data_IF_483916863042
#
_entry.id   IF_483916863042
#
_cell.length_a   1.000
_cell.length_b   1.000
_cell.length_c   1.000
_cell.angle_alpha   90.00
_cell.angle_beta   90.00
_cell.angle_gamma   90.00
#
_symmetry.space_group_name_H-M   'P 1'
#
loop_
_entity.id
_entity.type
_entity.pdbx_description
1 polymer ?
#
# COMPACT_ATOMS: atom_id res chain seq x y z
N UNK A 1 30.07 -1.89 -10.12
CA UNK A 1 28.68 -1.48 -10.31
C UNK A 1 28.51 -0.75 -9.29
N UNK A 2 27.74 0.77 -8.77
CA UNK A 2 27.51 1.57 -7.80
C UNK A 2 26.03 0.49 -6.91
N UNK A 3 26.51 0.40 -5.95
CA UNK A 3 25.35 0.01 -4.59
C UNK A 3 23.81 -0.28 -5.52
N UNK A 4 23.33 1.04 -5.42
CA UNK A 4 21.98 1.23 -6.63
C UNK A 4 21.61 0.37 -7.38
N UNK A 5 22.54 0.10 -8.20
CA UNK A 5 22.24 -0.16 -9.34
C UNK A 5 23.00 -1.93 -9.20
N UNK A 6 23.50 -1.90 -8.58
CA UNK A 6 23.53 -3.70 -8.00
C UNK A 6 22.66 -3.86 -7.50
N UNK A 7 22.47 -3.11 -6.45
CA UNK A 7 20.44 -3.81 -6.09
C UNK A 7 19.24 -3.88 -7.00
N UNK A 8 19.00 -3.12 -7.49
CA UNK A 8 17.83 -2.79 -8.95
C UNK A 8 17.86 -3.96 -9.91
N UNK A 9 19.52 -4.33 -10.16
CA UNK A 9 20.28 -5.31 -11.23
C UNK A 9 19.56 -6.97 -10.43
N UNK A 10 19.73 -7.21 -9.19
CA UNK A 10 19.53 -8.28 -8.60
C UNK A 10 18.17 -8.71 -8.04
N UNK A 11 17.12 -7.31 -7.56
CA UNK A 11 16.18 -7.34 -7.77
C UNK A 11 15.26 -7.74 -9.34
N UNK A 12 15.62 -7.59 -10.49
CA UNK A 12 15.28 -7.78 -11.88
C UNK A 12 16.10 -9.15 -11.52
N UNK A 13 16.77 -9.88 -11.51
CA UNK A 13 17.19 -11.34 -11.73
C UNK A 13 16.66 -12.35 -10.74
N UNK A 14 16.39 -11.90 -9.73
CA UNK A 14 15.37 -12.52 -8.86
C UNK A 14 13.82 -12.29 -8.78
N UNK A 15 13.28 -11.49 -9.49
CA UNK A 15 11.99 -11.17 -9.99
C UNK A 15 11.24 -10.59 -8.06
N UNK A 16 11.71 -9.85 -7.81
CA UNK A 16 11.78 -9.04 -6.57
C UNK A 16 12.05 -10.07 -5.20
N UNK A 17 12.20 -11.21 -5.68
CA UNK A 17 12.39 -12.12 -4.14
C UNK A 17 13.29 -11.49 -3.18
N UNK A 18 12.54 -11.49 -1.97
CA UNK A 18 13.36 -10.97 -0.75
C UNK A 18 14.20 -11.41 -0.51
N UNK A 19 14.10 -12.68 -0.10
CA UNK A 19 15.06 -13.66 0.23
C UNK A 19 16.22 -14.25 -0.41
N UNK A 20 15.67 -14.35 -1.59
CA UNK A 20 16.82 -14.74 -2.68
C UNK A 20 17.57 -13.58 -3.10
N UNK A 21 17.31 -12.35 -3.01
CA UNK A 21 18.19 -10.89 -3.19
C UNK A 21 19.12 -10.64 -1.85
N UNK A 22 18.53 -11.25 -0.40
CA UNK A 22 19.12 -11.18 0.58
C UNK A 22 20.85 -11.80 0.68
N UNK A 23 20.59 -12.97 0.06
CA UNK A 23 21.35 -14.21 0.24
C UNK A 23 22.38 -14.32 -1.13
N UNK A 24 21.64 -12.99 -2.33
CA UNK A 24 22.84 -12.82 -2.97
C UNK A 24 23.67 -12.02 -2.80
N UNK A 25 23.06 -10.69 -1.86
CA UNK A 25 23.82 -9.86 -1.16
C UNK A 25 25.36 -10.43 -0.46
N UNK A 26 24.75 -11.29 0.22
CA UNK A 26 25.51 -12.33 1.43
C UNK A 26 27.08 -12.82 0.80
N UNK A 27 26.03 -13.69 -0.23
CA UNK A 27 27.17 -14.23 -1.17
C UNK A 27 28.03 -13.61 -1.55
N UNK A 28 27.89 -11.95 -1.75
CA UNK A 28 28.69 -11.36 -2.51
C UNK A 28 28.37 -11.21 -4.43
N UNK A 29 27.21 -11.80 -4.29
CA UNK A 29 27.17 -12.50 -6.06
C UNK A 29 27.55 -11.19 -7.13
N UNK A 30 28.30 -11.53 -7.79
CA UNK A 30 28.26 -10.77 -9.20
C UNK A 30 27.05 -10.40 -10.02
N UNK A 31 26.81 -9.05 -9.64
CA UNK A 31 25.60 -8.56 -10.36
C UNK A 31 26.07 -8.29 -12.00
N UNK A 32 25.21 -9.43 -13.24
CA UNK A 32 25.55 -8.69 -14.53
C UNK A 32 24.87 -7.86 -15.22
N UNK A 33 25.27 -7.15 -15.80
CA UNK A 33 24.70 -5.92 -16.41
C UNK A 33 23.24 -5.92 -16.59
N UNK A 34 21.88 -6.29 -16.78
CA UNK A 34 20.66 -6.37 -17.46
C UNK A 34 20.05 -4.87 -17.12
N UNK A 35 19.59 -4.37 -18.61
CA UNK A 35 18.43 -3.41 -18.94
C UNK A 35 17.60 -3.88 -18.00
N UNK A 36 17.52 -2.47 -17.10
CA UNK A 36 15.83 -2.40 -16.28
C UNK A 36 15.16 -1.10 -16.85
N UNK A 37 13.80 -1.84 -17.64
CA UNK A 37 12.99 -1.07 -17.79
C UNK A 37 12.42 -0.45 -17.26
N UNK A 38 11.50 -0.63 -16.03
CA UNK A 38 11.04 0.39 -14.95
C UNK A 38 11.63 1.22 -14.16
N UNK A 39 11.40 2.57 -14.04
CA UNK A 39 11.76 3.64 -12.91
C UNK A 39 11.85 2.72 -11.69
N UNK A 40 13.33 3.28 -10.90
CA UNK A 40 13.44 2.39 -10.04
C UNK A 40 13.66 3.72 -8.84
N UNK A 41 13.83 3.79 -7.22
CA UNK A 41 14.15 3.93 -6.30
C UNK A 41 14.86 2.62 -5.34
N UNK A 42 15.27 2.40 -4.73
CA UNK A 42 16.55 1.92 -3.66
C UNK A 42 16.27 2.54 -2.21
N UNK A 43 16.53 1.87 -1.51
CA UNK A 43 16.79 1.88 -0.16
C UNK A 43 17.92 2.60 0.38
N UNK A 44 19.01 3.21 -0.95
CA UNK A 44 20.06 4.35 -1.12
C UNK A 44 19.72 5.78 -1.10
N UNK A 45 17.98 5.85 -2.51
CA UNK A 45 17.73 7.22 -2.52
C UNK A 45 16.88 7.61 -1.67
N UNK A 46 17.18 9.18 -1.64
CA UNK A 46 16.82 10.37 -0.97
C UNK A 46 15.32 9.86 -0.75
N UNK A 47 14.56 10.02 -1.83
CA UNK A 47 13.11 9.58 -2.00
C UNK A 47 12.79 8.80 -1.21
N UNK A 48 13.60 7.65 -1.10
CA UNK A 48 13.28 6.42 -0.46
C UNK A 48 12.58 5.98 1.10
N UNK A 49 10.79 6.24 1.20
CA UNK A 49 10.80 6.55 2.50
C UNK A 49 11.59 6.33 3.56
N UNK A 50 11.57 6.91 4.94
CA UNK A 50 12.22 6.30 5.97
C UNK A 50 11.28 5.51 6.91
N UNK A 51 10.18 5.26 6.59
CA UNK A 51 8.74 4.30 6.75
C UNK A 51 8.97 3.04 6.43
N UNK A 52 9.53 3.08 5.11
CA UNK A 52 9.31 1.41 4.43
C UNK A 52 11.02 1.13 5.31
N UNK A 53 12.23 1.70 5.72
CA UNK A 53 13.03 1.47 6.54
C UNK A 53 13.01 1.02 7.62
N UNK A 54 11.57 1.28 8.55
CA UNK A 54 11.22 0.89 9.88
C UNK A 54 10.80 -0.74 9.72
N UNK A 55 10.16 -1.69 8.21
CA UNK A 55 9.98 -2.89 8.23
C UNK A 55 10.89 -3.74 8.81
N UNK A 56 10.44 -4.65 8.77
CA UNK A 56 11.76 -6.11 9.06
C UNK A 56 12.12 -6.21 8.18
N UNK A 57 11.48 -6.46 6.88
CA UNK A 57 11.87 -6.86 6.11
C UNK A 57 11.43 -5.77 4.80
N UNK A 58 12.37 -4.52 4.50
CA UNK A 58 12.44 -3.51 3.99
C UNK A 58 12.03 -3.72 2.25
N UNK A 59 11.31 -3.12 1.56
CA UNK A 59 11.46 -3.44 -0.22
C UNK A 59 12.78 -2.77 -0.03
N UNK A 60 13.99 -3.87 -0.66
CA UNK A 60 15.29 -2.58 -1.06
C UNK A 60 15.44 -1.80 -2.64
N UNK A 61 14.07 -2.64 -3.42
CA UNK A 61 14.32 -1.84 -4.26
C UNK A 61 12.50 -2.05 -4.52
N UNK A 62 12.01 -1.05 -5.29
CA UNK A 62 11.08 0.06 -5.52
C UNK A 62 10.96 0.18 -6.98
N UNK A 63 9.92 -0.43 -8.06
CA UNK A 63 9.63 0.23 -9.30
C UNK A 63 8.44 1.11 -9.20
N UNK A 64 7.92 2.09 -10.24
CA UNK A 64 7.48 2.60 -9.87
C UNK A 64 7.15 3.32 -11.61
N UNK A 65 5.93 3.48 -11.45
CA UNK A 65 5.55 4.71 -12.34
C UNK A 65 4.52 5.82 -11.85
N UNK A 66 4.41 7.05 -13.17
CA UNK A 66 4.47 7.97 -12.17
C UNK A 66 4.72 9.16 -11.33
N UNK A 67 4.38 9.87 -10.77
CA UNK A 67 4.89 10.82 -9.98
C UNK A 67 5.23 10.62 -8.34
N UNK A 68 6.70 10.53 -8.65
CA UNK A 68 7.21 10.02 -7.36
C UNK A 68 7.29 10.77 -5.76
N UNK A 69 6.85 12.06 -6.72
CA UNK A 69 7.12 13.47 -5.42
C UNK A 69 6.17 13.21 -4.29
N UNK A 70 5.12 12.13 -4.75
CA UNK A 70 4.16 12.03 -3.96
C UNK A 70 4.43 11.38 -2.69
N UNK A 71 5.62 10.82 -2.53
CA UNK A 71 5.96 9.80 -2.12
C UNK A 71 6.85 10.97 -0.61
N UNK A 72 6.91 12.09 -0.59
CA UNK A 72 7.14 13.52 0.33
C UNK A 72 6.04 13.64 1.31
N UNK A 73 4.34 13.55 0.66
CA UNK A 73 3.14 14.03 1.23
C UNK A 73 3.33 13.52 2.47
N UNK A 74 2.73 13.43 3.16
CA UNK A 74 1.38 13.15 4.31
C UNK A 74 0.74 12.05 3.54
N UNK A 75 0.89 10.72 4.00
CA UNK A 75 0.04 9.65 4.16
C UNK A 75 -1.03 8.85 5.08
N UNK A 76 -1.83 8.34 4.14
CA UNK A 76 -2.64 7.70 4.94
C UNK A 76 -3.46 6.33 4.20
N UNK A 77 -3.48 5.29 4.37
CA UNK A 77 -3.76 4.19 4.40
C UNK A 77 -5.31 3.81 4.60
N UNK A 78 -6.00 3.67 3.21
CA UNK A 78 -7.12 3.02 3.89
C UNK A 78 -7.21 1.57 3.17
N UNK A 79 -7.58 0.58 3.60
CA UNK A 79 -7.83 -0.54 3.17
C UNK A 79 -9.12 -1.23 3.73
N UNK A 80 -9.66 -2.40 3.02
CA UNK A 80 -10.74 -3.06 2.85
C UNK A 80 -11.12 -4.48 2.16
N UNK A 81 -12.60 -4.74 2.28
CA UNK A 81 -12.85 -5.62 1.68
C UNK A 81 -12.81 -5.82 0.57
N UNK A 82 -12.52 -7.06 -0.39
CA UNK A 82 -12.80 -7.08 -1.46
C UNK A 82 -14.33 -7.47 -2.05
N UNK A 83 -14.94 -7.17 -1.07
CA UNK A 83 -16.85 -7.70 -1.60
C UNK A 83 -17.00 -6.16 -0.84
N UNK A 84 -17.34 -5.34 -1.14
CA UNK A 84 -17.95 -3.98 -1.05
C UNK A 84 -19.18 -3.83 -1.18
N UNK A 85 -19.63 -3.91 -0.20
CA UNK A 85 -21.11 -3.41 0.29
C UNK A 85 -21.80 -2.16 0.07
N UNK A 86 -22.70 -1.67 -0.30
CA UNK A 86 -23.79 -0.26 0.02
C UNK A 86 -22.91 0.79 1.31
N UNK A 87 -22.97 -0.27 2.58
CA UNK A 87 -22.02 0.78 3.83
C UNK A 87 -20.80 0.86 3.60
N UNK A 88 -20.07 -0.16 3.26
CA UNK A 88 -18.61 0.33 2.78
C UNK A 88 -18.33 1.00 1.69
N UNK A 89 -19.15 1.25 1.09
CA UNK A 89 -18.46 2.25 -0.05
C UNK A 89 -19.14 3.58 0.41
N UNK A 90 -19.89 3.59 1.37
CA UNK A 90 -20.59 4.76 1.97
C UNK A 90 -19.32 5.08 2.68
N UNK A 91 -18.84 4.30 3.24
CA UNK A 91 -17.65 4.56 4.45
C UNK A 91 -16.44 4.90 3.63
N UNK A 92 -15.97 4.51 2.43
CA UNK A 92 -15.26 4.67 1.67
C UNK A 92 -15.46 6.91 1.26
N UNK A 93 -16.35 6.85 0.55
CA UNK A 93 -16.87 8.23 0.11
C UNK A 93 -16.32 9.49 1.39
N UNK A 94 -16.70 8.84 2.78
CA UNK A 94 -17.08 9.55 4.01
C UNK A 94 -15.08 9.71 4.27
N UNK A 95 -14.57 9.02 4.14
CA UNK A 95 -13.07 8.62 4.48
C UNK A 95 -12.44 9.52 3.34
N UNK A 96 -12.65 9.15 2.40
CA UNK A 96 -12.04 10.02 0.93
C UNK A 96 -12.54 11.65 0.75
N UNK A 97 -13.72 12.09 0.97
CA UNK A 97 -14.33 13.53 1.10
C UNK A 97 -13.49 14.25 2.07
N UNK A 98 -13.38 13.62 3.30
CA UNK A 98 -12.77 14.45 4.36
C UNK A 98 -10.76 14.71 4.40
N UNK A 99 -10.66 13.52 3.50
CA UNK A 99 -9.02 13.12 4.04
C UNK A 99 -8.34 13.58 2.55
N UNK A 100 -8.54 13.31 1.19
CA UNK A 100 -7.60 13.60 0.35
C UNK A 100 -7.37 15.09 -0.31
N UNK A 101 -8.00 15.70 0.24
CA UNK A 101 -7.29 17.57 0.12
C UNK A 101 -5.64 17.24 1.56
N UNK A 102 -5.89 16.55 2.75
CA UNK A 102 -4.69 16.50 3.43
C UNK A 102 -4.01 15.49 3.15
N UNK A 103 -4.30 14.29 3.00
CA UNK A 103 -3.04 13.24 3.03
C UNK A 103 -3.04 12.50 1.54
N UNK A 104 -2.27 11.97 1.00
CA UNK A 104 -2.08 11.29 -0.21
C UNK A 104 -2.72 9.70 0.48
N UNK A 105 -3.83 8.95 -0.31
CA UNK A 105 -4.94 8.41 -0.03
C UNK A 105 -3.45 6.88 -0.74
N UNK A 106 -3.04 5.89 0.03
CA UNK A 106 -2.40 4.83 0.09
C UNK A 106 -3.29 3.53 0.33
N UNK A 107 -3.31 2.73 -0.88
CA UNK A 107 -4.03 1.58 -0.98
C UNK A 107 -3.77 0.50 -2.37
N UNK A 108 -4.25 -0.48 -2.23
CA UNK A 108 -3.61 -1.75 -2.77
C UNK A 108 -4.31 -2.03 -4.61
N UNK A 109 -4.75 -0.73 -4.88
CA UNK A 109 -5.52 -1.30 -6.06
C UNK A 109 -5.81 -2.92 -6.16
N UNK A 110 -6.57 -3.47 -5.21
CA UNK A 110 -7.60 -4.79 -5.31
C UNK A 110 -9.22 -4.28 -5.71
N UNK A 111 -9.83 -5.31 -5.86
CA UNK A 111 -11.56 -5.73 -6.04
C UNK A 111 -11.41 -4.59 -4.68
N UNK A 112 -12.74 -4.22 -5.12
CA UNK A 112 -13.57 -3.96 -3.94
C UNK A 112 -12.94 -2.36 -2.87
N UNK A 113 -12.97 -2.10 -2.24
CA UNK A 113 -12.39 -1.05 -0.93
C UNK A 113 -11.42 -0.23 -1.94
N UNK A 114 -10.07 -1.25 -2.14
CA UNK A 114 -9.06 -0.16 -2.66
C UNK A 114 -9.29 0.05 -3.29
N UNK A 115 -9.71 -0.52 -5.02
CA UNK A 115 -10.02 -0.07 -6.17
C UNK A 115 -10.91 1.15 -6.03
N UNK A 116 -11.98 1.39 -5.22
CA UNK A 116 -12.79 2.86 -5.21
C UNK A 116 -12.01 3.91 -4.37
N UNK A 117 -11.10 3.46 -2.92
CA UNK A 117 -10.42 4.46 -2.43
C UNK A 117 -9.48 5.43 -3.83
N UNK A 118 -9.16 4.81 -4.51
CA UNK A 118 -8.46 4.90 -5.64
C UNK A 118 -8.98 6.23 -6.73
N UNK A 119 -10.55 5.31 -7.19
CA UNK A 119 -11.76 5.80 -7.67
C UNK A 119 -11.72 7.47 -7.35
N UNK A 120 -12.31 7.54 -5.50
CA UNK A 120 -13.01 8.26 -5.54
C UNK A 120 -11.36 9.60 -5.18
N UNK A 121 -10.06 9.50 -4.53
CA UNK A 121 -8.74 9.94 -4.49
C UNK A 121 -8.75 10.76 -5.54
N UNK A 122 -8.61 10.43 -6.52
CA UNK A 122 -7.85 10.58 -7.95
C UNK A 122 -9.30 11.84 -8.37
N UNK A 123 -10.26 12.24 -7.70
CA UNK A 123 -10.77 13.09 -8.14
C UNK A 123 -11.01 14.88 -7.42
N UNK A 124 -9.65 15.10 -7.55
CA UNK A 124 -9.10 16.43 -7.04
C UNK A 124 -8.50 16.29 -5.55
N UNK A 125 -7.74 14.94 -5.81
CA UNK A 125 -6.50 14.85 -4.47
C UNK A 125 -6.05 13.44 -5.01
N UNK A 126 -4.69 13.39 -4.39
CA UNK A 126 -3.76 12.49 -4.91
C UNK A 126 -4.22 10.67 -4.04
N UNK A 127 -3.33 10.13 -5.20
CA UNK A 127 -3.17 8.36 -4.27
C UNK A 127 -2.02 7.63 -4.48
N UNK A 128 -1.56 6.33 -4.12
CA UNK A 128 -0.51 5.85 -4.39
C UNK A 128 -0.96 4.48 -4.20
N UNK A 129 -1.26 3.90 -5.28
CA UNK A 129 -1.24 2.06 -4.98
C UNK A 129 0.22 1.40 -4.95
N UNK A 130 0.08 0.54 -4.53
CA UNK A 130 1.03 -0.66 -4.22
C UNK A 130 0.60 -1.47 -4.85
N UNK A 131 0.99 -2.63 -5.30
CA UNK A 131 0.99 -3.72 -6.32
C UNK A 131 1.48 -4.84 -6.19
N UNK A 132 0.97 -6.09 -5.87
CA UNK A 132 1.76 -7.58 -6.03
C UNK A 132 2.07 -7.98 -7.35
N UNK A 133 2.33 -7.32 -8.32
CA UNK A 133 3.42 -7.56 -9.68
C UNK A 133 3.66 -6.81 -10.20
N UNK A 134 4.67 -7.02 -11.33
CA UNK A 134 4.88 -6.40 -12.31
C UNK A 134 4.23 -5.34 -12.77
N UNK A 135 4.73 -3.74 -12.92
CA UNK A 135 4.30 -2.51 -13.52
C UNK A 135 3.57 -3.10 -14.75
N UNK A 136 3.64 -3.79 -15.90
CA UNK A 136 3.10 -4.31 -16.83
C UNK A 136 1.88 -5.45 -16.55
N UNK A 137 1.95 -5.99 -15.60
CA UNK A 137 1.08 -6.78 -15.37
C UNK A 137 -0.50 -6.36 -14.50
N UNK A 138 -1.78 -5.71 -15.78
CA UNK A 138 -2.84 -5.15 -14.41
C UNK A 138 -3.44 -5.80 -13.99
N UNK A 139 -3.58 -6.19 -12.58
CA UNK A 139 -4.68 -7.11 -11.56
C UNK A 139 -4.84 -6.10 -10.94
N UNK A 140 -6.58 -6.80 -10.59
CA UNK A 140 -7.22 -6.55 -10.92
C UNK A 140 -7.60 -6.12 -12.89
N UNK A 141 -8.09 -7.31 -13.85
CA UNK A 141 -8.58 -6.60 -14.67
C UNK A 141 -9.83 -5.54 -15.08
N UNK A 142 -10.49 -5.53 -14.04
CA UNK A 142 -11.77 -4.92 -13.84
C UNK A 142 -11.27 -3.35 -13.20
N UNK A 143 -9.60 -3.27 -12.85
CA UNK A 143 -9.23 -1.86 -12.33
C UNK A 143 -8.14 -1.58 -13.96
N UNK A 144 -8.49 -2.00 -14.79
CA UNK A 144 -7.62 -1.37 -16.09
C UNK A 144 -7.28 -0.16 -15.79
N UNK A 145 -8.75 0.22 -16.73
CA UNK A 145 -9.14 2.06 -16.73
C UNK A 145 -8.39 3.06 -15.21
N UNK A 146 -8.96 2.60 -14.39
CA UNK A 146 -8.13 3.01 -13.34
C UNK A 146 -6.14 2.87 -13.22
N UNK A 147 -6.12 1.74 -13.62
CA UNK A 147 -4.59 1.70 -13.06
C UNK A 147 -4.15 2.81 -14.31
N UNK A 148 -4.48 3.25 -15.39
CA UNK A 148 -4.36 3.95 -16.39
C UNK A 148 -4.35 5.19 -16.42
N UNK A 149 -4.86 5.51 -16.03
CA UNK A 149 -5.32 6.95 -14.81
C UNK A 149 -4.38 7.08 -13.70
N UNK A 150 -3.91 6.18 -13.18
CA UNK A 150 -3.23 6.54 -12.01
C UNK A 150 -1.90 6.88 -12.62
N UNK A 151 -1.70 5.99 -13.55
CA UNK A 151 0.24 6.03 -14.07
C UNK A 151 0.11 7.51 -14.69
N UNK A 152 -1.00 8.30 -15.25
CA UNK A 152 -0.40 9.21 -15.44
C UNK A 152 -0.92 10.93 -14.42
N UNK A 153 -1.56 10.61 -13.08
CA UNK A 153 -1.87 11.63 -12.79
C UNK A 153 -0.84 11.49 -11.07
N UNK A 154 -0.84 10.07 -10.82
CA UNK A 154 -0.42 9.46 -9.40
C UNK A 154 0.39 8.82 -9.28
N UNK A 155 0.58 7.98 -8.23
CA UNK A 155 1.89 6.81 -7.99
C UNK A 155 1.73 5.54 -8.23
N UNK A 156 1.93 4.62 -8.81
CA UNK A 156 2.08 3.30 -8.58
C UNK A 156 3.35 2.51 -8.40
N UNK A 157 3.33 1.74 -7.44
CA UNK A 157 4.62 0.97 -6.37
C UNK A 157 4.34 -0.41 -6.56
N UNK A 158 5.81 -1.12 -6.98
CA UNK A 158 5.79 -2.44 -6.69
C UNK A 158 7.12 -2.89 -6.68
N UNK A 159 7.25 -3.97 -5.49
CA UNK A 159 8.43 -4.42 -5.27
C UNK A 159 9.40 -5.22 -6.37
N UNK A 160 7.74 -5.35 -7.63
CA UNK A 160 8.25 -6.94 -8.46
C UNK A 160 8.81 -5.88 -9.24
N UNK A 161 9.53 -5.97 -10.44
CA UNK A 161 10.14 -5.70 -11.83
C UNK A 161 8.93 -6.49 -12.98
N UNK A 162 9.22 -5.42 -13.53
CA UNK A 162 8.27 -6.13 -14.95
C UNK A 162 8.21 -7.35 -15.30
N UNK A 163 7.50 -8.12 -15.91
CA UNK A 163 7.60 -9.52 -16.21
C UNK A 163 7.15 -10.41 -14.98
N UNK A 164 7.14 -9.70 -14.03
CA UNK A 164 6.93 -10.77 -12.78
C UNK A 164 5.13 -10.82 -12.73
N UNK A 165 4.91 -11.80 -12.86
CA UNK A 165 3.34 -12.87 -13.05
C UNK A 165 2.27 -12.11 -11.30
N UNK A 166 1.47 -12.34 -11.25
CA UNK A 166 0.78 -12.66 -10.07
C UNK A 166 1.01 -13.68 -9.31
N UNK A 167 1.20 -13.75 -8.12
CA UNK A 167 1.12 -15.09 -7.10
C UNK A 167 0.58 -14.32 -5.93
N UNK A 168 -0.01 -15.52 -5.14
CA UNK A 168 -1.10 -15.45 -4.49
C UNK A 168 -0.23 -14.80 -3.16
N UNK A 169 1.00 -15.29 -2.80
CA UNK A 169 1.66 -14.66 -1.40
C UNK A 169 1.98 -13.50 -1.82
N UNK A 170 2.47 -12.82 -2.66
CA UNK A 170 2.71 -11.71 -2.96
C UNK A 170 1.60 -10.54 -2.59
N UNK A 171 0.37 -11.52 -2.51
CA UNK A 171 -0.72 -9.57 -1.89
C UNK A 171 -0.08 -9.93 -0.09
N UNK A 172 -0.34 -10.82 0.37
CA UNK A 172 -0.03 -10.49 1.67
C UNK A 172 1.32 -9.62 2.13
N UNK A 173 2.37 -9.92 1.22
CA UNK A 173 3.70 -9.64 1.08
C UNK A 173 3.62 -7.92 1.08
N UNK A 174 3.27 -7.76 0.39
CA UNK A 174 3.00 -6.14 -0.21
C UNK A 174 2.34 -5.59 0.83
N UNK A 175 1.57 -6.24 1.32
CA UNK A 175 0.82 -5.37 2.75
C UNK A 175 1.39 -4.72 3.45
N UNK A 176 2.77 -5.17 3.99
CA UNK A 176 3.66 -4.47 4.97
C UNK A 176 3.80 -3.14 4.24
N UNK A 177 4.41 -3.02 2.64
CA UNK A 177 4.73 -1.65 2.41
C UNK A 177 3.45 -0.99 2.18
N UNK A 178 1.91 -1.43 2.51
CA UNK A 178 1.07 -0.03 2.20
C UNK A 178 0.36 0.09 4.33
N UNK A 179 0.91 -0.73 5.02
CA UNK A 179 1.17 -0.40 6.25
C UNK A 179 2.24 0.54 7.08
N UNK A 180 3.01 0.25 6.08
CA UNK A 180 4.38 1.47 6.00
C UNK A 180 4.49 2.99 5.49
N UNK A 181 3.68 3.13 4.29
CA UNK A 181 3.56 4.43 3.59
C UNK A 181 2.69 5.61 4.74
N UNK A 182 1.30 5.07 5.00
CA UNK A 182 0.88 5.93 5.79
C UNK A 182 0.93 6.00 7.10
N UNK A 183 0.84 7.16 7.73
CA UNK A 183 0.96 7.82 9.41
C UNK A 183 0.01 6.51 10.58
N UNK A 184 -0.92 6.53 9.48
CA UNK A 184 -1.90 5.45 10.47
C UNK A 184 -2.65 5.00 9.38
N UNK A 185 -3.59 3.86 9.42
CA UNK A 185 -4.56 2.87 8.97
C UNK A 185 -6.01 2.85 8.98
N UNK A 186 -6.48 3.67 8.22
CA UNK A 186 -8.00 3.08 8.11
C UNK A 186 -8.25 1.73 7.87
N UNK A 187 -9.40 1.09 8.30
CA UNK A 187 -10.19 -0.23 8.07
C UNK A 187 -11.56 -0.07 7.74
N UNK A 188 -12.01 0.05 6.42
CA UNK A 188 -13.17 -0.17 6.46
C UNK A 188 -13.92 -0.94 6.20
N UNK A 189 -13.73 -2.56 6.19
CA UNK A 189 -14.27 -3.61 6.05
C UNK A 189 -13.20 -4.84 6.35
N UNK A 190 -13.58 -5.56 7.15
CA UNK A 190 -12.58 -6.51 7.24
C UNK A 190 -13.45 -7.80 7.89
N UNK A 191 -13.14 -9.18 7.27
CA UNK A 191 -13.83 -10.38 8.21
C UNK A 191 -12.35 -10.80 8.74
N UNK A 192 -12.30 -11.49 9.97
CA UNK A 192 -11.39 -11.75 11.10
C UNK A 192 -10.58 -12.56 10.15
N UNK A 193 -10.50 -13.52 9.56
CA UNK A 193 -9.37 -14.32 8.77
C UNK A 193 -9.10 -13.84 7.00
N UNK A 194 -8.98 -12.40 6.62
CA UNK A 194 -8.77 -11.99 5.76
C UNK A 194 -7.11 -11.23 5.31
N UNK A 195 -7.68 -10.98 4.08
CA UNK A 195 -5.74 -10.22 3.92
C UNK A 195 -5.71 -8.82 4.15
N UNK A 196 -6.71 -7.91 4.82
CA UNK A 196 -6.98 -7.11 5.48
C UNK A 196 -6.39 -6.95 6.28
N UNK A 197 -6.37 -8.41 7.71
CA UNK A 197 -5.74 -8.55 8.43
C UNK A 197 -4.25 -8.58 8.77
N UNK A 198 -3.62 -9.12 7.20
CA UNK A 198 -2.40 -8.93 7.45
C UNK A 198 -1.52 -7.36 7.51
N UNK A 199 -2.07 -6.40 6.77
CA UNK A 199 -2.02 -5.09 7.04
C UNK A 199 -2.06 -4.21 8.23
N UNK A 200 -3.54 -4.77 9.09
CA UNK A 200 -3.73 -4.61 10.27
C UNK A 200 -1.95 -4.79 11.27
N UNK A 201 -1.71 -6.09 11.37
CA UNK A 201 -0.83 -6.76 12.07
C UNK A 201 0.73 -5.80 11.65
N UNK A 202 0.75 -5.46 10.93
CA UNK A 202 2.21 -4.89 9.95
C UNK A 202 2.27 -3.22 10.53
N UNK A 203 0.95 -2.82 10.54
CA UNK A 203 0.83 -1.46 11.37
C UNK A 203 0.72 -1.48 12.68
N UNK A 204 0.29 -2.58 13.45
CA UNK A 204 0.53 -2.81 14.90
C UNK A 204 2.13 -2.55 15.45
N UNK A 205 2.64 -3.45 14.44
CA UNK A 205 4.21 -3.67 14.41
C UNK A 205 5.06 -2.44 14.17
N UNK A 206 4.16 -1.54 13.59
CA UNK A 206 5.30 -0.10 13.30
C UNK A 206 4.68 0.93 14.06
N UNK A 207 3.65 0.47 15.34
CA UNK A 207 3.07 1.53 16.67
C UNK A 207 2.38 2.33 15.76
N UNK A 208 1.40 2.38 14.67
CA UNK A 208 0.62 2.82 14.09
C UNK A 208 -0.67 2.79 14.86
N UNK A 209 -1.21 3.80 14.22
CA UNK A 209 -2.52 3.73 14.79
C UNK A 209 -3.38 3.56 13.86
N UNK A 210 -4.81 2.77 14.34
CA UNK A 210 -5.18 2.16 13.56
C UNK A 210 -7.01 1.89 14.14
N UNK A 211 -7.52 2.80 12.76
CA UNK A 211 -8.96 3.13 12.74
C UNK A 211 -9.87 2.34 12.14
N UNK A 212 -11.03 2.41 12.67
CA UNK A 212 -12.08 1.30 12.18
C UNK A 212 -13.50 1.55 12.43
N UNK A 213 -14.44 1.20 11.59
CA UNK A 213 -15.66 1.53 11.68
C UNK A 213 -16.65 0.62 12.44
N UNK A 214 -17.38 1.17 13.28
CA UNK A 214 -18.26 -0.25 13.72
C UNK A 214 -19.28 -0.32 12.95
N UNK A 215 -19.25 -2.16 12.87
CA UNK A 215 -20.28 -2.95 12.21
C UNK A 215 -21.49 -3.39 12.70
N UNK A 216 -22.62 -3.90 12.18
CA UNK A 216 -23.83 -4.18 12.58
C UNK A 216 -23.13 -5.60 13.60
N UNK A 217 -23.81 -6.07 14.95
CA UNK A 217 -23.81 -7.29 15.22
C UNK A 217 -24.05 -8.37 14.32
N UNK A 218 -22.81 -9.70 14.46
CA UNK A 218 -22.47 -10.43 13.68
C UNK A 218 -22.48 -9.93 11.98
N UNK A 219 -22.36 -8.60 11.89
CA UNK A 219 -21.97 -8.73 10.02
C UNK A 219 -20.56 -9.72 9.54
N UNK A 220 -20.86 -10.64 8.56
CA UNK A 220 -19.72 -11.02 8.21
C UNK A 220 -18.57 -10.34 8.15
N UNK A 221 -18.80 -9.32 7.12
CA UNK A 221 -18.10 -8.51 6.76
C UNK A 221 -17.45 -7.52 7.42
N UNK A 222 -18.10 -6.95 8.80
CA UNK A 222 -17.20 -6.45 9.97
C UNK A 222 -16.51 -6.89 10.69
N UNK A 223 -16.72 -8.43 10.86
CA UNK A 223 -16.22 -9.15 12.20
C UNK A 223 -14.66 -8.39 12.74
N UNK A 224 -13.99 -8.32 11.46
CA UNK A 224 -12.41 -8.10 12.06
C UNK A 224 -12.80 -6.49 12.63
N UNK A 225 -13.04 -5.86 12.03
CA UNK A 225 -13.49 -4.21 12.45
C UNK A 225 -13.85 -4.45 13.91
N UNK A 226 -14.90 -5.20 13.91
CA UNK A 226 -15.33 -5.13 15.21
C UNK A 226 -14.45 -6.18 16.46
N UNK A 227 -13.76 -6.73 16.03
CA UNK A 227 -12.83 -7.05 16.86
C UNK A 227 -11.33 -6.49 17.05
N UNK A 228 -10.89 -5.67 16.57
CA UNK A 228 -9.79 -4.30 16.36
C UNK A 228 -10.64 -3.75 17.01
N UNK A 229 -11.78 -3.00 17.23
CA UNK A 229 -12.19 -2.33 17.89
C UNK A 229 -12.33 -2.89 19.52
N UNK A 230 -12.78 -4.09 19.47
CA UNK A 230 -12.46 -4.90 21.13
C UNK A 230 -10.51 -4.58 21.66
N UNK A 231 -10.09 -4.98 19.97
CA UNK A 231 -8.47 -5.00 20.73
C UNK A 231 -7.87 -3.89 20.68
N UNK A 232 -8.70 -2.67 20.72
CA UNK A 232 -7.79 -1.01 20.88
C UNK A 232 -7.45 -0.42 20.00
N UNK A 233 -8.40 -0.83 18.81
CA UNK A 233 -7.62 0.18 17.65
C UNK A 233 -9.38 1.67 17.68
N UNK A 234 -8.80 2.57 17.53
CA UNK A 234 -9.68 3.67 17.24
C UNK A 234 -10.77 3.65 16.47
N UNK A 235 -12.18 3.58 17.12
CA UNK A 235 -13.22 3.46 16.84
C UNK A 235 -13.88 4.77 16.19
N UNK A 236 -14.26 4.87 14.44
CA UNK A 236 -14.82 6.05 14.03
C UNK A 236 -16.45 5.92 14.10
N UNK A 237 -16.87 6.61 15.11
CA UNK A 237 -18.55 6.37 15.08
C UNK A 237 -18.80 8.02 14.67
N UNK A 238 -18.45 8.87 14.33
CA UNK A 238 -18.50 10.22 14.41
C UNK A 238 -17.49 10.64 13.36
N UNK A 239 -18.21 11.60 12.18
CA UNK A 239 -17.71 12.14 11.14
C UNK A 239 -16.62 13.12 11.92
N UNK A 240 -16.80 14.26 12.65
CA UNK A 240 -15.88 14.50 13.14
C UNK A 240 -14.55 13.95 13.99
N UNK A 241 -14.31 13.14 14.14
CA UNK A 241 -13.37 11.91 14.24
C UNK A 241 -12.28 11.68 12.70
N UNK A 242 -13.10 11.71 11.58
CA UNK A 242 -12.35 11.52 10.24
C UNK A 242 -12.11 13.08 10.21
N UNK A 243 -12.28 14.43 10.09
CA UNK A 243 -12.41 15.61 10.10
C UNK A 243 -11.36 16.34 10.93
N UNK A 244 -10.75 15.65 12.18
CA UNK A 244 -10.12 15.68 13.14
C UNK A 244 -8.59 15.17 12.80
N UNK A 245 -8.19 13.97 11.81
CA UNK A 245 -7.67 13.63 11.50
C UNK A 245 -6.57 14.30 10.49
N UNK A 246 -5.17 14.81 11.00
CA UNK A 246 -4.10 15.69 10.33
C UNK A 246 -3.02 15.55 10.09
N UNK A 247 -2.22 15.11 9.44
CA UNK A 247 -0.81 15.06 8.76
C UNK A 247 0.03 15.02 10.36
N UNK A 248 0.44 14.14 10.79
CA UNK A 248 2.09 14.57 12.38
C UNK A 248 2.71 15.65 11.54
N UNK A 249 3.19 16.19 12.38
CA UNK A 249 3.91 17.70 12.18
C UNK A 249 5.21 16.37 12.14
N UNK A 250 6.08 16.92 10.96
CA UNK A 250 7.78 16.49 11.03
C UNK A 250 8.52 17.14 11.96
N UNK A 251 8.70 16.80 13.14
CA UNK A 251 9.36 17.17 13.97
C UNK A 251 11.11 17.30 13.32
#
# INVERSE_FOLDING_TARGET
>A
MDKRKKLATLSVMYQGDWDKIAKALQDDVQAIDIPIKDSYITIYDSEYPDSLRKLRFPPWVLFYCGDISLLRKPMLTIIGSREMNSYARWLVEESVMHLKDRFVLVSGLAKGVDGYVHTMAIQGGHTIAVIGSGLDIHYPYENEHLYQQLQKTDLILSEYPSGTGVRKHHFPWRNRILAALGESVIVIAAKIRSGTMCTVNEAISLDKEIYVFPHLYRSEQGMGCNKLIADGAQILYDTIQIKEMIPKKDD
#
